data_IF_735007064714
#
_entry.id   IF_735007064714
#
_cell.length_a   1.000
_cell.length_b   1.000
_cell.length_c   1.000
_cell.angle_alpha   90.00
_cell.angle_beta   90.00
_cell.angle_gamma   90.00
#
_symmetry.space_group_name_H-M   'P 1'
#
loop_
_entity.id
_entity.type
_entity.pdbx_description
1 polymer ?
#
# COMPACT_ATOMS: atom_id res chain seq x y z
N UNK A 1 -17.62 66.97 46.20
CA UNK A 1 -15.96 66.93 47.26
C UNK A 1 -15.32 65.73 46.44
N UNK A 2 -14.30 66.56 45.92
CA UNK A 2 -12.93 66.69 46.29
C UNK A 2 -12.60 65.73 46.77
N UNK A 3 -11.56 64.97 46.33
CA UNK A 3 -10.01 65.05 46.93
C UNK A 3 -8.56 64.62 45.65
N UNK A 4 -8.21 65.09 45.64
CA UNK A 4 -7.10 64.42 44.27
C UNK A 4 -5.95 64.12 45.60
N UNK A 5 -4.71 63.61 45.50
CA UNK A 5 -3.39 63.85 45.91
C UNK A 5 -2.80 62.29 46.44
N UNK A 6 -1.62 61.60 46.08
CA UNK A 6 -0.38 61.24 45.45
C UNK A 6 0.67 60.40 45.63
N UNK A 7 1.01 60.39 44.67
CA UNK A 7 2.71 59.42 44.80
C UNK A 7 3.28 58.97 46.01
N UNK A 8 3.47 57.54 45.25
CA UNK A 8 5.19 57.43 45.01
C UNK A 8 5.31 55.74 45.45
N UNK A 9 6.36 54.80 44.81
CA UNK A 9 7.63 54.01 45.05
C UNK A 9 7.58 52.77 45.42
N UNK A 10 7.70 51.63 44.30
CA UNK A 10 8.42 50.94 45.18
C UNK A 10 8.53 49.44 44.49
N UNK A 11 9.08 49.24 44.00
CA UNK A 11 9.88 47.11 43.94
C UNK A 11 9.78 46.20 43.12
N UNK A 12 10.53 45.96 42.06
CA UNK A 12 10.64 45.07 40.95
C UNK A 12 10.41 43.64 41.49
N UNK A 13 10.16 42.80 40.71
CA UNK A 13 9.86 41.50 41.34
C UNK A 13 9.88 40.62 39.37
N UNK A 14 10.83 40.99 38.71
CA UNK A 14 10.62 39.59 37.58
C UNK A 14 11.06 38.32 38.09
N UNK A 15 9.91 37.20 37.41
CA UNK A 15 10.32 36.49 36.83
C UNK A 15 8.93 35.35 36.59
N UNK A 16 9.47 34.59 35.01
CA UNK A 16 9.38 33.33 35.11
C UNK A 16 8.32 33.13 33.85
N UNK A 17 8.32 33.47 32.68
CA UNK A 17 7.69 32.45 31.67
C UNK A 17 6.39 32.36 31.17
N UNK A 18 5.70 32.69 30.33
CA UNK A 18 4.73 31.94 29.31
C UNK A 18 5.02 30.49 29.41
N UNK A 19 4.02 29.84 29.83
CA UNK A 19 4.31 28.26 29.89
C UNK A 19 2.64 27.81 29.13
N UNK A 20 2.29 28.69 28.46
CA UNK A 20 0.98 27.90 27.74
C UNK A 20 1.47 27.08 26.54
N UNK A 21 1.24 25.91 26.79
CA UNK A 21 1.70 24.52 26.45
C UNK A 21 0.73 24.67 25.16
N UNK A 22 1.17 24.61 23.72
CA UNK A 22 1.24 24.45 22.23
C UNK A 22 0.34 22.86 22.66
N UNK A 23 -0.91 23.27 22.44
CA UNK A 23 -1.73 22.03 22.11
C UNK A 23 -0.74 20.86 20.99
N UNK A 24 -0.37 20.04 21.35
CA UNK A 24 0.01 19.01 20.49
C UNK A 24 -0.85 18.40 19.35
N UNK A 25 -1.21 18.50 18.35
CA UNK A 25 -1.75 17.96 17.42
C UNK A 25 -1.98 16.40 17.49
N UNK A 26 -3.15 15.74 18.21
CA UNK A 26 -3.23 14.48 18.28
C UNK A 26 -3.38 14.19 16.97
N UNK A 27 -1.82 13.63 16.80
CA UNK A 27 -1.70 12.54 15.26
C UNK A 27 -2.54 11.28 15.75
N UNK A 28 -3.68 11.36 14.91
CA UNK A 28 -4.47 10.03 14.46
C UNK A 28 -3.99 9.06 14.39
N UNK A 29 -4.20 8.02 14.99
CA UNK A 29 -3.17 6.95 14.82
C UNK A 29 -3.20 6.01 13.23
N UNK A 30 -1.89 6.97 12.49
CA UNK A 30 -1.68 6.54 11.58
C UNK A 30 -2.06 4.77 11.17
N UNK A 31 -3.02 4.43 10.48
CA UNK A 31 -3.49 2.93 9.94
C UNK A 31 -2.02 2.86 9.73
N UNK A 32 -1.35 1.74 9.85
CA UNK A 32 -0.14 1.27 9.16
C UNK A 32 -0.31 1.03 7.59
N UNK A 33 0.06 1.99 7.14
CA UNK A 33 -0.04 2.17 5.51
C UNK A 33 0.49 0.47 4.89
N UNK A 34 1.15 0.00 5.95
CA UNK A 34 1.67 -1.38 5.49
C UNK A 34 1.53 -2.56 6.62
N UNK A 35 0.68 -3.25 6.15
CA UNK A 35 0.44 -4.61 7.03
C UNK A 35 0.36 -5.90 6.42
N UNK A 36 0.72 -6.85 6.68
CA UNK A 36 0.34 -8.83 6.77
C UNK A 36 0.26 -8.92 7.67
N UNK A 37 -0.47 -10.44 7.22
CA UNK A 37 -1.22 -11.21 8.69
C UNK A 37 -0.85 -12.69 7.21
N UNK A 38 0.07 -13.74 7.27
CA UNK A 38 -0.02 -14.36 6.62
C UNK A 38 0.12 -16.08 7.20
N UNK A 39 -0.62 -16.30 7.60
CA UNK A 39 -0.24 -18.00 8.22
C UNK A 39 0.19 -19.14 7.20
N UNK A 40 -0.02 -18.69 5.68
CA UNK A 40 0.28 -19.73 4.97
C UNK A 40 1.30 -18.67 4.03
N UNK A 41 1.72 -19.10 3.06
CA UNK A 41 2.66 -18.92 2.17
C UNK A 41 1.98 -18.52 0.77
N UNK A 42 1.62 -17.67 0.37
CA UNK A 42 0.45 -16.63 -0.73
C UNK A 42 2.16 -16.06 -1.79
N UNK A 43 3.08 -16.42 -1.29
CA UNK A 43 3.82 -15.87 -2.57
C UNK A 43 3.91 -16.35 -4.24
N UNK A 44 4.20 -16.06 -5.15
CA UNK A 44 4.03 -15.98 -6.38
C UNK A 44 3.63 -14.89 -7.02
N UNK A 45 3.62 -15.11 -8.38
CA UNK A 45 2.56 -14.48 -9.19
C UNK A 45 1.47 -14.21 -9.64
N UNK A 46 0.42 -13.64 -9.20
CA UNK A 46 -0.78 -13.42 -9.91
C UNK A 46 -1.24 -13.00 -11.16
N UNK A 47 -1.32 -14.03 -12.38
CA UNK A 47 -1.35 -13.66 -13.47
C UNK A 47 -2.92 -13.36 -14.00
N UNK A 48 -3.62 -12.00 -14.67
CA UNK A 48 -4.33 -11.83 -15.04
C UNK A 48 -4.99 -12.80 -16.07
N UNK A 49 -6.24 -13.54 -15.86
CA UNK A 49 -6.69 -14.53 -16.93
C UNK A 49 -7.70 -14.05 -18.14
N UNK A 50 -7.65 -12.43 -18.00
CA UNK A 50 -8.26 -11.85 -18.94
C UNK A 50 -7.45 -10.42 -19.17
N UNK A 51 -7.48 -10.08 -20.76
CA UNK A 51 -6.89 -8.84 -20.37
C UNK A 51 -7.61 -7.21 -19.65
N UNK A 52 -6.45 -7.21 -19.35
CA UNK A 52 -7.03 -5.88 -18.32
C UNK A 52 -5.63 -4.54 -18.74
N UNK A 53 -6.28 -3.60 -19.87
CA UNK A 53 -5.71 -2.45 -20.14
C UNK A 53 -6.29 -1.32 -19.98
N UNK A 54 -5.49 -0.31 -20.04
CA UNK A 54 -5.21 0.91 -20.34
C UNK A 54 -4.50 1.95 -21.05
N UNK A 55 -4.79 2.22 -22.42
CA UNK A 55 -3.98 3.37 -23.42
C UNK A 55 -2.75 1.72 -23.92
N UNK A 56 -2.10 1.99 -24.16
CA UNK A 56 -0.94 1.22 -24.47
C UNK A 56 -0.37 -0.10 -23.31
N UNK A 57 -1.00 0.49 -22.21
CA UNK A 57 -0.65 -0.15 -20.90
C UNK A 57 -1.31 -1.54 -20.55
N UNK A 58 -0.68 -2.67 -20.26
CA UNK A 58 -1.87 -3.86 -19.76
C UNK A 58 -1.21 -4.22 -18.50
N UNK A 59 -2.03 -4.99 -18.01
CA UNK A 59 -1.48 -5.68 -16.22
C UNK A 59 -0.89 -6.54 -17.11
N UNK A 60 0.49 -7.01 -16.51
CA UNK A 60 1.38 -8.50 -16.44
C UNK A 60 1.31 -8.90 -15.50
N UNK A 61 1.25 -8.56 -13.98
CA UNK A 61 0.93 -9.76 -12.69
C UNK A 61 0.98 -8.44 -12.00
N UNK A 62 0.79 -9.17 -10.73
CA UNK A 62 0.57 -8.74 -9.60
C UNK A 62 1.68 -9.67 -8.59
N UNK A 63 2.62 -9.27 -7.88
CA UNK A 63 3.59 -10.06 -7.69
C UNK A 63 3.11 -9.95 -5.87
N UNK A 64 3.66 -11.25 -4.83
CA UNK A 64 3.04 -11.05 -3.32
C UNK A 64 4.87 -12.30 -3.10
N UNK A 65 5.31 -10.99 -2.37
CA UNK A 65 7.16 -12.23 -1.96
C UNK A 65 6.71 -12.93 -0.52
N UNK A 66 7.53 -13.19 -0.43
CA UNK A 66 7.42 -14.31 1.03
C UNK A 66 7.57 -13.32 2.42
N UNK A 67 7.06 -13.86 3.31
CA UNK A 67 6.73 -13.14 4.63
C UNK A 67 8.19 -12.60 5.29
N UNK A 68 9.16 -12.95 4.80
CA UNK A 68 10.67 -12.25 5.14
C UNK A 68 10.79 -11.23 4.41
N UNK A 69 10.18 -11.09 2.92
CA UNK A 69 10.06 -9.67 2.26
C UNK A 69 9.29 -8.43 2.95
N UNK A 70 8.66 -9.08 3.47
CA UNK A 70 7.50 -8.53 4.27
C UNK A 70 7.84 -7.67 5.51
N UNK A 71 8.39 -8.38 5.84
CA UNK A 71 8.94 -8.38 7.49
C UNK A 71 10.64 -7.26 7.36
N UNK A 72 11.23 -7.25 6.24
CA UNK A 72 12.49 -6.81 6.07
C UNK A 72 11.69 -5.70 5.25
N UNK A 73 11.00 -5.37 4.68
CA UNK A 73 9.72 -4.21 4.38
C UNK A 73 8.95 -3.47 5.42
N UNK A 74 9.05 -3.82 6.54
CA UNK A 74 8.53 -3.44 7.59
C UNK A 74 9.48 -2.97 8.61
N UNK A 75 10.64 -3.58 8.32
CA UNK A 75 11.87 -2.93 9.42
C UNK A 75 12.77 -2.17 8.21
N UNK A 76 12.04 -1.49 7.58
CA UNK A 76 12.84 -0.44 6.93
C UNK A 76 13.92 -0.90 5.47
N UNK A 77 14.59 -2.20 5.36
CA UNK A 77 15.08 -2.05 4.70
C UNK A 77 14.15 -2.48 2.98
N UNK A 78 14.78 -1.18 2.35
CA UNK A 78 14.79 -0.57 0.79
C UNK A 78 15.28 -0.54 -0.10
N UNK A 79 15.05 -1.89 -0.25
CA UNK A 79 15.49 -2.13 -1.95
C UNK A 79 15.34 -1.54 -3.11
N UNK A 80 16.49 -1.22 -3.67
CA UNK A 80 15.75 -0.04 -4.63
C UNK A 80 15.18 -0.94 -6.03
N UNK A 81 13.63 -0.42 -6.20
CA UNK A 81 13.16 -1.00 -7.49
C UNK A 81 12.19 -2.57 -6.94
N UNK A 82 12.04 -2.93 -5.71
CA UNK A 82 11.90 -4.25 -4.82
C UNK A 82 11.09 -3.63 -3.49
N UNK A 83 9.45 -4.14 -3.56
CA UNK A 83 8.59 -4.26 -2.48
C UNK A 83 8.25 -6.02 -2.13
N UNK A 84 7.35 -6.00 -1.49
CA UNK A 84 7.00 -7.47 -0.96
C UNK A 84 5.94 -7.41 -1.57
N UNK A 85 5.35 -6.25 -2.12
CA UNK A 85 4.09 -6.72 -3.24
C UNK A 85 3.93 -5.79 -4.40
N UNK A 86 4.11 -5.68 -5.56
CA UNK A 86 4.34 -5.16 -6.39
C UNK A 86 3.34 -5.16 -8.13
N UNK A 87 3.07 -4.30 -8.18
CA UNK A 87 1.99 -4.76 -9.62
C UNK A 87 3.07 -4.54 -10.61
N UNK A 88 2.77 -5.04 -12.28
CA UNK A 88 3.58 -4.83 -13.15
C UNK A 88 2.90 -4.60 -14.17
N UNK A 89 2.93 -3.21 -14.89
CA UNK A 89 2.52 -3.45 -16.37
C UNK A 89 3.30 -3.42 -17.58
N UNK A 90 3.04 -3.76 -18.49
CA UNK A 90 3.72 -3.57 -19.93
C UNK A 90 3.29 -3.43 -20.73
N UNK A 91 3.51 -2.23 -22.08
CA UNK A 91 3.25 -1.98 -23.31
C UNK A 91 2.88 -3.04 -24.49
N UNK A 92 1.97 -2.86 -24.99
CA UNK A 92 0.95 -4.21 -25.85
C UNK A 92 2.42 -4.36 -26.73
N UNK A 93 3.29 -3.99 -27.27
CA UNK A 93 4.73 -4.26 -28.14
C UNK A 93 5.56 -4.84 -27.43
N UNK A 94 5.14 -5.14 -25.80
CA UNK A 94 6.70 -5.75 -24.71
C UNK A 94 7.79 -4.53 -24.28
N UNK A 95 7.75 -3.75 -24.83
CA UNK A 95 9.28 -3.28 -25.36
C UNK A 95 9.42 -2.33 -23.75
N UNK A 96 8.19 -2.30 -23.14
CA UNK A 96 8.38 -1.22 -21.89
C UNK A 96 7.81 -2.10 -20.88
N UNK A 97 8.24 -2.20 -19.64
CA UNK A 97 7.52 -2.28 -18.31
C UNK A 97 7.90 -1.54 -17.29
N UNK A 98 6.82 -0.86 -16.51
CA UNK A 98 6.58 -0.24 -15.49
C UNK A 98 6.25 -1.06 -14.29
N UNK A 99 6.90 -0.97 -13.24
CA UNK A 99 6.69 -2.09 -11.66
C UNK A 99 6.42 -0.82 -10.75
N UNK A 100 5.37 -0.80 -10.07
CA UNK A 100 4.36 -0.02 -9.20
C UNK A 100 4.93 -0.16 -7.57
N UNK A 101 6.08 0.23 -7.29
CA UNK A 101 6.13 0.19 -5.68
C UNK A 101 5.25 0.78 -4.72
N UNK A 102 4.59 -0.27 -4.07
CA UNK A 102 3.23 0.46 -3.11
C UNK A 102 3.54 1.76 -2.37
N UNK A 103 2.49 2.02 -2.10
CA UNK A 103 2.60 3.55 -1.03
C UNK A 103 1.69 2.85 0.07
N UNK A 104 0.71 2.15 -0.40
CA UNK A 104 0.28 1.27 0.89
C UNK A 104 -0.24 -0.36 0.48
N UNK A 105 -0.26 -1.02 1.38
CA UNK A 105 -0.88 -2.61 1.33
C UNK A 105 -1.61 -2.84 2.31
N UNK A 106 -2.49 -4.16 2.26
CA UNK A 106 -2.70 -4.80 3.43
C UNK A 106 -2.74 -5.78 2.74
N UNK A 107 -2.02 -7.19 3.22
CA UNK A 107 -2.21 -8.73 2.67
C UNK A 107 -2.19 -9.61 3.73
N UNK A 108 -3.83 -10.07 3.83
CA UNK A 108 -4.17 -11.23 4.48
C UNK A 108 -3.96 -12.54 3.68
N UNK A 109 -4.31 -13.54 4.69
CA UNK A 109 -4.71 -14.87 4.09
C UNK A 109 -5.93 -14.92 3.52
N UNK A 110 -6.96 -14.20 3.53
CA UNK A 110 -8.07 -13.85 2.57
C UNK A 110 -8.28 -12.47 1.65
N UNK A 111 -7.69 -11.48 1.75
CA UNK A 111 -7.55 -10.40 1.20
C UNK A 111 -5.96 -9.64 0.64
N UNK A 112 -6.41 -8.86 -0.28
CA UNK A 112 -5.04 -8.35 -1.26
C UNK A 112 -5.55 -6.93 -1.37
N UNK A 113 -5.15 -6.01 -0.88
CA UNK A 113 -4.97 -4.71 -0.88
C UNK A 113 -4.33 -4.16 -1.43
N UNK A 114 -3.62 -3.12 -2.42
CA UNK A 114 -2.44 -2.39 -3.04
C UNK A 114 -2.87 -1.12 -3.70
N UNK A 115 -2.02 -0.12 -3.20
CA UNK A 115 -2.01 1.09 -3.74
C UNK A 115 -0.84 1.73 -4.12
N UNK A 116 -0.55 2.27 -5.18
CA UNK A 116 0.75 2.71 -5.33
C UNK A 116 0.22 3.89 -6.96
N UNK A 117 1.58 4.44 -7.42
CA UNK A 117 1.07 5.97 -8.11
C UNK A 117 2.55 5.50 -9.28
N UNK A 118 2.05 6.16 -10.22
CA UNK A 118 3.32 5.99 -11.64
C UNK A 118 2.69 7.60 -12.49
N UNK A 119 4.16 7.88 -12.87
CA UNK A 119 4.01 8.24 -13.72
C UNK A 119 2.79 8.42 -15.15
N UNK A 120 3.27 6.87 -15.62
CA UNK A 120 2.46 6.57 -16.69
C UNK A 120 0.92 6.08 -16.68
N UNK A 121 0.45 5.79 -15.19
CA UNK A 121 -0.59 5.09 -14.92
C UNK A 121 -1.45 5.91 -14.14
N UNK A 122 -0.59 7.06 -13.20
CA UNK A 122 -1.57 7.65 -12.46
C UNK A 122 -1.61 7.32 -11.37
N UNK A 123 -2.66 7.51 -9.92
CA UNK A 123 -3.13 6.75 -9.52
C UNK A 123 -3.68 5.09 -9.55
N UNK A 124 -3.00 3.68 -9.30
CA UNK A 124 -3.55 2.66 -8.84
C UNK A 124 -3.89 1.80 -8.08
N UNK A 125 -5.12 1.28 -7.25
CA UNK A 125 -5.61 0.54 -6.27
C UNK A 125 -6.25 -0.68 -6.73
N UNK A 126 -5.86 -1.71 -5.94
CA UNK A 126 -6.14 -3.10 -6.26
C UNK A 126 -7.02 -3.84 -4.46
N UNK A 127 -8.27 -4.09 -5.07
CA UNK A 127 -8.63 -4.59 -3.96
C UNK A 127 -9.30 -6.16 -4.22
N UNK A 128 -8.85 -7.64 -3.56
CA UNK A 128 -8.96 -8.87 -4.29
C UNK A 128 -8.96 -9.40 -2.87
N UNK A 129 -10.12 -10.59 -3.15
CA UNK A 129 -10.28 -11.69 -2.67
C UNK A 129 -9.37 -12.57 -3.00
N UNK A 130 -8.61 -13.39 -2.08
CA UNK A 130 -7.80 -14.64 -2.03
C UNK A 130 -8.97 -15.94 -1.51
N UNK A 131 -8.75 -16.90 -2.62
CA UNK A 131 -9.56 -18.12 -2.53
C UNK A 131 -7.77 -19.26 -2.25
N UNK A 132 -8.40 -19.50 -0.59
CA UNK A 132 -6.83 -20.46 0.07
C UNK A 132 -7.21 -21.74 -0.66
N UNK A 133 -8.61 -22.19 -0.86
CA UNK A 133 -8.39 -23.40 -1.38
C UNK A 133 -7.72 -24.49 -2.55
N UNK A 134 -8.16 -22.92 -3.49
CA UNK A 134 -7.85 -22.94 -4.90
C UNK A 134 -6.12 -22.47 -4.86
N UNK A 135 -6.07 -21.58 -4.24
CA UNK A 135 -4.00 -21.31 -3.90
C UNK A 135 -3.71 -22.59 -3.86
N UNK A 136 -3.86 -23.18 -3.04
CA UNK A 136 -3.32 -24.48 -2.09
C UNK A 136 -3.43 -25.47 -3.16
N UNK A 137 -4.35 -25.84 -4.17
CA UNK A 137 -4.56 -26.77 -5.14
C UNK A 137 -3.24 -26.28 -5.96
N UNK A 138 -3.07 -24.78 -6.59
CA UNK A 138 -2.45 -24.65 -7.90
C UNK A 138 -1.21 -24.78 -6.97
N UNK A 139 -0.68 -24.48 -6.13
CA UNK A 139 0.64 -24.59 -5.27
C UNK A 139 1.55 -26.36 -5.32
N UNK A 140 0.08 -27.20 -5.12
CA UNK A 140 0.89 -28.54 -5.29
C UNK A 140 0.72 -28.89 -6.49
N UNK A 141 -0.27 -27.95 -7.29
CA UNK A 141 0.07 -28.67 -8.99
C UNK A 141 0.97 -27.84 -9.52
N UNK A 142 1.82 -27.16 -9.08
CA UNK A 142 2.93 -26.20 -10.26
C UNK A 142 2.12 -24.97 -10.81
N UNK A 143 1.11 -24.89 -10.66
CA UNK A 143 0.55 -23.40 -11.51
C UNK A 143 -0.86 -23.72 -12.42
N UNK A 144 -1.69 -24.64 -11.56
CA UNK A 144 -3.14 -25.08 -12.28
C UNK A 144 -3.82 -23.74 -12.92
N UNK A 145 -4.51 -24.17 -13.78
CA UNK A 145 -5.71 -23.86 -14.34
C UNK A 145 -6.62 -23.06 -13.36
N UNK A 146 -6.65 -22.21 -12.78
CA UNK A 146 -7.39 -21.39 -12.11
C UNK A 146 -7.94 -20.08 -11.64
N UNK A 147 -8.74 -19.90 -11.50
CA UNK A 147 -8.82 -18.02 -10.39
C UNK A 147 -8.69 -18.33 -8.97
N UNK A 148 -7.21 -17.72 -8.97
CA UNK A 148 -7.18 -17.86 -6.92
C UNK A 148 -7.18 -16.85 -6.32
N UNK A 149 -7.57 -15.30 -7.11
CA UNK A 149 -7.72 -13.53 -6.49
C UNK A 149 -8.55 -13.80 -7.79
N UNK A 150 -9.60 -12.93 -7.28
CA UNK A 150 -10.65 -11.95 -8.10
C UNK A 150 -10.56 -10.93 -6.91
N UNK A 151 -10.66 -9.83 -7.64
CA UNK A 151 -10.62 -8.04 -7.50
C UNK A 151 -11.48 -7.10 -8.09
N UNK A 152 -11.37 -5.94 -7.62
CA UNK A 152 -11.69 -4.60 -8.22
C UNK A 152 -10.12 -4.43 -8.80
N UNK A 153 -9.66 -3.85 -9.75
CA UNK A 153 -8.77 -2.63 -10.35
C UNK A 153 -9.04 -1.17 -10.42
N UNK A 154 -8.52 -0.63 -9.97
CA UNK A 154 -8.72 1.13 -10.43
C UNK A 154 -6.97 1.46 -11.15
N UNK A 155 -7.00 1.79 -12.18
CA UNK A 155 -6.18 2.83 -12.99
C UNK A 155 -6.25 4.26 -13.43
N UNK A 156 -5.85 5.05 -12.82
CA UNK A 156 -5.87 6.42 -12.76
C UNK A 156 -7.71 6.66 -12.41
N UNK A 157 -8.36 7.01 -13.68
CA UNK A 157 -10.14 7.13 -14.11
C UNK A 157 -10.85 6.21 -14.45
N UNK A 158 -9.85 4.92 -14.62
CA UNK A 158 -10.89 3.77 -15.36
C UNK A 158 -10.92 2.39 -14.30
N UNK A 159 -11.96 1.89 -14.01
CA UNK A 159 -12.32 0.78 -13.09
C UNK A 159 -12.42 -0.86 -13.62
N UNK A 160 -11.88 -1.48 -12.99
CA UNK A 160 -12.22 -3.10 -14.02
C UNK A 160 -13.06 -3.57 -12.59
N UNK A 161 -13.83 -4.28 -12.81
CA UNK A 161 -15.04 -4.92 -11.67
C UNK A 161 -14.47 -6.09 -12.25
N UNK A 162 -13.78 -7.73 -10.95
CA UNK A 162 -13.97 -9.11 -11.58
C UNK A 162 -12.74 -9.19 -12.18
N UNK A 163 -11.30 -8.70 -11.77
CA UNK A 163 -10.62 -8.75 -12.43
C UNK A 163 -9.72 -10.09 -11.61
N UNK A 164 -9.61 -11.16 -12.75
CA UNK A 164 -9.41 -12.48 -12.24
C UNK A 164 -7.71 -12.96 -11.89
N UNK A 165 -7.32 -13.50 -11.67
CA UNK A 165 -5.72 -13.78 -11.35
C UNK A 165 -5.50 -15.36 -11.27
N UNK A 166 -4.94 -16.12 -11.74
CA UNK A 166 -4.44 -17.70 -11.50
C UNK A 166 -2.45 -16.72 -11.22
N UNK A 167 -2.77 -17.92 -10.26
CA UNK A 167 -1.17 -18.49 -9.75
C UNK A 167 -0.10 -18.61 -10.14
N UNK A 168 1.32 -18.53 -10.27
CA UNK A 168 2.19 -19.13 -10.88
C UNK A 168 2.98 -18.74 -9.86
N UNK A 169 4.11 -20.25 -9.51
CA UNK A 169 5.31 -19.87 -8.40
C UNK A 169 6.72 -19.51 -8.81
N UNK A 170 6.68 -18.54 -10.64
CA UNK A 170 8.61 -17.98 -10.55
C UNK A 170 8.75 -19.32 -11.43
N UNK A 171 9.74 -19.01 -11.98
CA UNK A 171 10.84 -19.89 -12.67
C UNK A 171 12.00 -19.74 -11.72
#
# INVERSE_FOLDING_TARGET
MRALSILLAGALALTVAACDRGAVPDKAPSATAFKHDLPEDVSGYYIPTTVVQVGDWRLHHLFIGQVPDFMAWRDGQRTAGFAPIMMEFETGDKARRTRLIPTAYDVTEDRVRFEASSRELGAVSFEGALDQGALATARRNLGDQGVVLKGRLKVGDRTFDGVSMRWWAGD
#
